data_IF_745477464625
#
_entry.id   IF_745477464625
#
_cell.length_a   1.000
_cell.length_b   1.000
_cell.length_c   1.000
_cell.angle_alpha   90.00
_cell.angle_beta   90.00
_cell.angle_gamma   90.00
#
_symmetry.space_group_name_H-M   'P 1'
#
loop_
_entity.id
_entity.type
_entity.pdbx_description
1 polymer ?
#
# COMPACT_ATOMS: atom_id res chain seq x y z
N UNK A 1 1.55 -8.91 -21.26
CA UNK A 1 1.49 -9.31 -20.20
C UNK A 1 0.36 -8.88 -19.59
N UNK A 2 0.04 -9.25 -18.35
CA UNK A 2 -1.11 -8.47 -17.51
C UNK A 2 -1.18 -7.64 -17.47
N UNK A 3 -2.47 -6.53 -17.43
CA UNK A 3 -2.34 -5.16 -16.95
C UNK A 3 -4.09 -5.04 -16.11
N UNK A 4 -3.55 -4.06 -14.96
CA UNK A 4 -3.80 -4.09 -13.54
C UNK A 4 -3.84 -5.33 -12.67
N UNK A 5 -2.84 -5.69 -12.74
CA UNK A 5 -1.63 -6.39 -11.46
C UNK A 5 -2.04 -5.34 -10.17
N UNK A 6 -2.43 -5.53 -9.02
CA UNK A 6 -2.45 -4.80 -7.92
C UNK A 6 -1.04 -4.43 -7.33
N UNK A 7 -0.11 -5.43 -7.56
CA UNK A 7 1.18 -4.85 -7.16
C UNK A 7 1.70 -4.04 -7.82
N UNK A 8 1.09 -3.83 -9.31
CA UNK A 8 1.72 -2.39 -9.74
C UNK A 8 1.18 -0.89 -9.48
N UNK A 9 -0.02 -0.85 -8.25
CA UNK A 9 -0.36 0.33 -8.00
C UNK A 9 0.00 0.41 -6.59
N UNK A 10 -0.19 -1.02 -5.80
CA UNK A 10 0.08 -0.89 -4.26
C UNK A 10 1.71 -1.85 -3.67
N UNK A 11 2.57 -1.10 -4.31
CA UNK A 11 4.25 -1.62 -3.81
C UNK A 11 4.81 -0.16 -4.18
N UNK A 12 6.30 -0.23 -3.95
CA UNK A 12 7.22 0.79 -4.07
C UNK A 12 7.37 1.21 -5.31
N UNK A 13 7.67 0.28 -6.12
CA UNK A 13 7.48 0.84 -7.70
C UNK A 13 6.31 1.37 -8.18
N UNK A 14 5.17 1.01 -7.26
CA UNK A 14 3.68 1.54 -7.98
C UNK A 14 3.66 2.80 -7.37
N UNK A 15 3.76 2.95 -5.80
CA UNK A 15 3.61 4.68 -5.21
C UNK A 15 4.75 5.72 -6.40
N UNK A 16 5.62 5.00 -6.72
CA UNK A 16 6.64 5.64 -7.85
C UNK A 16 6.21 5.79 -9.03
N UNK A 17 5.40 5.51 -9.64
CA UNK A 17 4.56 5.07 -10.98
C UNK A 17 3.45 6.03 -10.69
N UNK A 18 2.73 6.05 -9.50
CA UNK A 18 1.56 7.14 -9.44
C UNK A 18 1.83 8.59 -9.11
N UNK A 19 3.01 8.72 -8.20
CA UNK A 19 3.48 10.27 -7.90
C UNK A 19 4.13 10.66 -9.83
N UNK A 20 4.70 9.96 -10.50
CA UNK A 20 4.62 10.56 -11.76
C UNK A 20 4.18 11.17 -12.40
N UNK A 21 3.08 9.82 -12.13
CA UNK A 21 1.49 9.79 -13.39
C UNK A 21 1.40 11.08 -12.71
N UNK A 22 0.84 11.70 -11.81
CA UNK A 22 0.37 13.03 -10.89
C UNK A 22 1.05 13.86 -11.35
N UNK A 23 2.84 13.99 -11.27
CA UNK A 23 3.85 15.07 -11.97
C UNK A 23 3.34 15.46 -13.10
N UNK A 24 2.69 14.31 -14.73
CA UNK A 24 2.91 14.54 -15.28
C UNK A 24 1.41 15.50 -15.67
N UNK A 25 0.30 14.74 -15.10
CA UNK A 25 -1.19 15.43 -15.54
C UNK A 25 -0.98 16.81 -14.63
N UNK A 26 -0.14 17.68 -14.20
CA UNK A 26 -0.31 18.66 -13.28
C UNK A 26 0.87 19.70 -14.01
N UNK A 27 2.09 19.12 -13.44
CA UNK A 27 2.94 19.53 -14.65
C UNK A 27 4.18 19.08 -15.24
N UNK A 28 3.81 18.94 -17.06
CA UNK A 28 4.64 18.22 -17.91
C UNK A 28 6.03 18.84 -17.84
N UNK A 29 6.08 19.66 -17.74
CA UNK A 29 8.15 20.51 -17.83
C UNK A 29 8.62 20.13 -16.79
N UNK A 30 7.84 19.74 -15.42
CA UNK A 30 8.54 19.64 -14.33
C UNK A 30 8.80 18.13 -14.71
N UNK A 31 7.99 16.71 -14.99
CA UNK A 31 7.54 15.43 -15.19
C UNK A 31 8.83 15.80 -16.55
N UNK A 32 9.24 16.31 -17.57
CA UNK A 32 9.98 15.90 -18.29
C UNK A 32 11.68 15.87 -17.85
N UNK A 33 11.99 16.95 -17.00
CA UNK A 33 12.92 17.03 -16.28
C UNK A 33 13.38 16.13 -15.03
N UNK A 34 12.29 15.49 -14.67
CA UNK A 34 12.50 14.11 -13.68
C UNK A 34 13.03 12.91 -14.21
N UNK A 35 12.62 12.81 -15.54
CA UNK A 35 12.77 11.63 -16.63
C UNK A 35 14.24 11.17 -16.31
N UNK A 36 15.22 12.02 -16.06
CA UNK A 36 16.72 11.57 -15.90
C UNK A 36 17.10 10.86 -14.69
N UNK A 37 16.13 11.56 -13.57
CA UNK A 37 16.34 11.29 -12.06
C UNK A 37 15.31 11.07 -11.05
N UNK A 38 14.88 9.69 -11.60
CA UNK A 38 13.54 9.28 -11.05
C UNK A 38 13.94 8.70 -9.08
N UNK A 39 12.86 9.19 -8.49
CA UNK A 39 12.98 9.40 -7.30
C UNK A 39 12.53 8.16 -6.94
N UNK A 40 13.01 7.29 -5.66
CA UNK A 40 12.16 6.10 -4.98
C UNK A 40 11.29 6.35 -4.41
N UNK A 41 10.46 5.16 -3.38
CA UNK A 41 9.49 5.43 -2.81
C UNK A 41 9.77 6.29 -1.10
N UNK A 42 11.26 5.68 -0.65
CA UNK A 42 11.28 6.54 0.59
C UNK A 42 11.36 7.87 -0.04
N UNK A 43 11.94 8.51 -0.81
CA UNK A 43 11.97 10.09 -1.27
C UNK A 43 10.35 10.26 -1.81
N UNK A 44 9.40 9.45 -2.20
CA UNK A 44 7.96 10.13 -2.50
C UNK A 44 7.32 10.17 -1.07
N UNK A 45 8.06 9.41 0.60
CA UNK A 45 7.29 9.45 1.39
C UNK A 45 8.19 10.92 2.70
N UNK A 46 9.34 10.65 2.02
CA UNK A 46 9.83 12.01 2.65
C UNK A 46 9.24 13.39 2.31
N UNK A 47 9.02 13.67 0.98
CA UNK A 47 8.21 14.69 0.14
C UNK A 47 6.67 14.64 0.54
N UNK A 48 6.38 14.05 0.74
CA UNK A 48 4.69 13.57 1.52
C UNK A 48 4.59 14.03 3.07
N UNK A 49 5.94 13.79 3.83
CA UNK A 49 5.90 13.92 5.02
C UNK A 49 6.44 15.27 5.37
N UNK A 50 7.17 16.08 4.30
CA UNK A 50 7.31 17.48 3.80
C UNK A 50 6.06 18.40 3.46
N UNK A 51 4.96 17.81 3.17
CA UNK A 51 3.64 18.64 2.55
C UNK A 51 3.17 18.53 0.97
N UNK A 52 4.48 18.06 0.45
CA UNK A 52 4.43 17.68 -0.89
C UNK A 52 2.72 17.48 -1.65
N UNK A 53 2.27 18.31 -1.77
CA UNK A 53 0.97 17.71 -2.40
C UNK A 53 0.60 16.72 -3.42
N UNK A 54 1.76 16.85 -4.64
CA UNK A 54 1.44 15.50 -5.33
C UNK A 54 1.76 14.41 -4.64
N UNK A 55 3.09 13.97 -3.68
CA UNK A 55 3.37 13.49 -3.05
C UNK A 55 2.39 12.59 -1.74
N UNK A 56 1.56 13.22 -1.21
CA UNK A 56 0.33 12.84 -0.45
C UNK A 56 -1.12 12.70 -1.26
N UNK A 57 -0.85 13.14 -2.96
CA UNK A 57 -2.27 12.42 -3.32
C UNK A 57 -1.71 11.10 -4.27
N UNK A 58 -0.40 10.95 -4.21
CA UNK A 58 0.01 9.43 -4.76
C UNK A 58 -0.60 8.13 -3.11
N UNK A 59 0.09 8.88 -2.36
CA UNK A 59 -0.66 8.04 -0.88
C UNK A 59 -2.16 7.57 -1.00
N UNK A 60 -2.60 9.09 -0.72
CA UNK A 60 -4.37 8.91 -1.29
C UNK A 60 -4.52 7.54 -2.07
N UNK A 61 -4.01 7.81 -3.55
CA UNK A 61 -4.54 7.17 -4.64
C UNK A 61 -4.29 5.40 -4.51
N UNK A 62 -2.88 5.18 -3.87
CA UNK A 62 -2.24 4.13 -3.59
C UNK A 62 -3.27 3.55 -2.60
N UNK A 63 -3.57 3.73 -1.36
CA UNK A 63 -4.39 3.49 -0.14
C UNK A 63 -6.05 3.19 -0.70
N UNK A 64 -6.58 4.28 -1.78
CA UNK A 64 -7.59 3.76 -2.03
C UNK A 64 -7.69 2.63 -2.97
N UNK A 65 -6.69 2.36 -3.56
CA UNK A 65 -6.86 1.16 -4.48
C UNK A 65 -6.53 -0.34 -3.74
N UNK A 66 -5.54 0.19 -2.52
CA UNK A 66 -5.65 -1.29 -1.69
C UNK A 66 -6.86 -1.53 -1.02
N UNK A 67 -7.43 -0.28 -0.25
CA UNK A 67 -8.89 -0.67 0.63
C UNK A 67 -9.67 -1.06 -0.27
N UNK A 68 -9.78 -1.18 -2.14
CA UNK A 68 -11.04 -1.53 -2.47
C UNK A 68 -10.33 -3.26 -2.90
N UNK A 69 -9.40 -3.40 -2.96
CA UNK A 69 -9.10 -4.55 -3.23
C UNK A 69 -9.32 -5.71 -2.04
N UNK A 70 -8.60 -5.20 -0.96
CA UNK A 70 -8.92 -5.35 0.74
C UNK A 70 -10.42 -5.84 0.29
N UNK A 71 -11.32 -4.98 0.45
CA UNK A 71 -12.74 -5.12 0.74
C UNK A 71 -13.18 -6.18 -0.13
N UNK A 72 -13.03 -6.35 -1.27
CA UNK A 72 -13.00 -7.26 -2.15
C UNK A 72 -12.41 -8.93 -1.31
N UNK A 73 -11.40 -8.79 -1.29
CA UNK A 73 -10.98 -10.36 -0.38
C UNK A 73 -11.72 -10.54 0.52
N UNK A 74 -11.86 -9.61 1.09
CA UNK A 74 -13.01 -9.93 2.42
C UNK A 74 -13.90 -11.03 2.29
N UNK A 75 -14.65 -10.81 1.00
CA UNK A 75 -16.18 -11.45 0.45
C UNK A 75 -15.64 -13.01 0.34
N UNK A 76 -14.39 -13.36 0.20
CA UNK A 76 -13.95 -14.44 -0.52
C UNK A 76 -13.22 -15.62 0.94
N UNK A 77 -12.26 -14.52 2.26
CA UNK A 77 -11.80 -14.63 3.07
C UNK A 77 -12.42 -14.79 4.55
N UNK A 78 -13.09 -13.88 4.63
CA UNK A 78 -14.15 -13.89 6.02
C UNK A 78 -12.90 -13.49 6.86
N UNK A 79 -11.89 -12.85 6.64
CA UNK A 79 -10.74 -12.24 7.62
C UNK A 79 -11.34 -11.87 9.47
N UNK A 80 -10.70 -12.30 10.33
CA UNK A 80 -11.19 -11.68 11.41
C UNK A 80 -10.15 -9.92 11.26
N UNK A 81 -9.05 -10.23 10.91
CA UNK A 81 -7.97 -9.01 10.96
C UNK A 81 -7.29 -8.95 9.64
N UNK A 82 -6.79 -7.94 9.28
CA UNK A 82 -6.17 -7.59 7.87
C UNK A 82 -4.51 -6.85 8.32
N UNK A 83 -3.45 -7.43 8.01
CA UNK A 83 -2.02 -7.21 8.83
C UNK A 83 -1.76 -6.75 7.60
N UNK A 84 -1.04 -5.44 7.23
CA UNK A 84 -0.17 -5.01 6.06
C UNK A 84 1.36 -5.33 6.64
N UNK A 85 1.83 -5.84 5.54
CA UNK A 85 3.32 -5.92 6.26
C UNK A 85 3.83 -5.45 4.93
N UNK A 86 5.24 -5.06 4.93
CA UNK A 86 6.61 -4.75 4.00
C UNK A 86 6.66 -3.05 3.61
N UNK A 87 7.85 -2.58 3.25
CA UNK A 87 8.35 -1.01 2.83
C UNK A 87 7.31 -0.36 3.10
N UNK A 88 6.12 -0.37 2.16
CA UNK A 88 5.38 0.68 2.05
C UNK A 88 3.89 0.78 2.85
N UNK A 89 3.97 0.10 4.14
CA UNK A 89 3.24 -0.27 5.14
C UNK A 89 4.19 0.61 6.24
N UNK A 90 5.25 0.66 6.18
CA UNK A 90 6.20 1.49 7.06
C UNK A 90 5.68 3.06 6.87
N UNK A 91 4.76 3.34 6.12
CA UNK A 91 4.12 4.90 5.89
C UNK A 91 3.32 5.56 6.61
N UNK A 92 2.66 4.35 7.34
CA UNK A 92 2.02 4.64 8.40
C UNK A 92 0.47 5.34 7.71
N UNK A 93 -0.14 6.13 8.73
CA UNK A 93 -1.24 7.19 8.73
C UNK A 93 -1.28 8.10 7.04
N UNK A 94 -0.11 7.84 6.53
CA UNK A 94 -0.24 8.44 4.94
C UNK A 94 -0.84 7.02 3.92
N UNK A 95 -0.38 5.93 4.64
CA UNK A 95 -0.77 4.73 3.63
C UNK A 95 -2.20 4.20 4.38
N UNK A 96 -2.30 4.23 5.73
CA UNK A 96 -3.70 3.63 6.50
C UNK A 96 -4.63 4.16 6.36
N UNK A 97 -5.06 5.49 6.74
CA UNK A 97 -5.82 6.67 6.29
C UNK A 97 -6.76 6.29 5.18
N UNK A 98 -6.28 6.32 4.09
CA UNK A 98 -7.12 6.52 2.86
C UNK A 98 -7.60 4.91 2.40
N UNK A 99 -6.71 4.14 2.83
CA UNK A 99 -6.79 2.51 2.80
C UNK A 99 -8.15 1.96 3.75
N UNK A 100 -8.23 2.27 4.97
CA UNK A 100 -9.86 2.13 6.20
C UNK A 100 -10.83 2.76 5.10
N UNK A 101 -10.63 4.14 5.20
CA UNK A 101 -11.51 4.87 4.48
C UNK A 101 -11.87 4.76 3.02
N UNK A 102 -11.22 3.90 2.37
CA UNK A 102 -11.50 3.29 1.32
C UNK A 102 -12.18 2.22 1.23
N UNK A 103 -11.77 1.35 1.96
CA UNK A 103 -12.00 -0.23 2.39
C UNK A 103 -13.42 -0.46 3.28
N UNK A 104 -13.54 0.92 4.46
CA UNK A 104 -15.04 0.74 4.91
C UNK A 104 -16.21 1.07 4.00
N UNK A 105 -15.93 2.06 3.14
CA UNK A 105 -16.62 2.63 2.12
C UNK A 105 -17.15 1.34 0.99
N UNK A 106 -16.30 0.03 0.69
CA UNK A 106 -16.25 -0.69 -0.24
C UNK A 106 -16.94 -1.99 0.52
N UNK A 107 -16.49 -1.96 1.81
CA UNK A 107 -17.36 -2.84 2.49
C UNK A 107 -19.05 -3.38 2.19
N UNK A 108 -19.48 -4.85 2.44
CA UNK A 108 -20.69 -4.67 2.43
C UNK A 108 -21.22 -4.50 4.34
N UNK A 109 -22.42 -4.01 4.13
CA UNK A 109 -22.92 -3.58 5.27
C UNK A 109 -22.63 -4.49 6.57
N UNK A 110 -22.67 -5.71 6.51
CA UNK A 110 -22.45 -7.00 7.81
C UNK A 110 -20.84 -7.15 7.77
N UNK A 111 -20.13 -6.71 7.17
CA UNK A 111 -18.42 -6.65 7.57
C UNK A 111 -18.14 -4.76 7.99
N UNK A 112 -18.63 -4.28 8.04
CA UNK A 112 -18.33 -2.76 8.25
C UNK A 112 -18.28 -2.05 9.75
N UNK A 113 -17.23 -2.08 10.20
CA UNK A 113 -16.73 -1.81 11.55
C UNK A 113 -16.13 -3.27 12.30
N UNK A 114 -16.20 -4.00 11.61
CA UNK A 114 -15.56 -5.50 12.58
C UNK A 114 -14.42 -5.93 11.84
N UNK A 115 -13.63 -5.68 10.77
CA UNK A 115 -12.32 -6.27 9.96
C UNK A 115 -11.58 -4.92 10.79
N UNK A 116 -10.46 -5.01 11.64
CA UNK A 116 -9.68 -4.32 11.71
C UNK A 116 -8.46 -4.22 10.77
N UNK A 117 -7.89 -3.44 9.75
CA UNK A 117 -6.48 -3.07 9.41
C UNK A 117 -5.34 -2.72 9.80
N UNK A 118 -4.32 -3.33 10.58
CA UNK A 118 -3.50 -3.00 11.64
C UNK A 118 -2.08 -3.32 10.67
N UNK A 119 -0.95 -2.64 11.17
CA UNK A 119 0.25 -2.94 10.94
C UNK A 119 1.11 -4.27 11.54
N UNK A 120 1.59 -4.84 10.80
CA UNK A 120 2.49 -5.94 11.11
C UNK A 120 3.44 -5.65 12.52
N UNK A 121 3.40 -6.54 13.27
CA UNK A 121 4.06 -6.00 14.17
C UNK A 121 5.71 -7.01 14.05
N UNK A 122 5.60 -7.55 12.85
CA UNK A 122 7.25 -8.43 12.61
C UNK A 122 8.15 -7.51 11.47
N UNK A 123 9.53 -7.34 11.91
CA UNK A 123 10.16 -6.93 10.95
C UNK A 123 10.89 -7.40 9.92
N UNK A 124 10.99 -6.80 8.89
CA UNK A 124 11.13 -7.05 7.72
C UNK A 124 12.22 -8.15 7.37
N UNK A 125 13.24 -8.31 7.92
CA UNK A 125 14.75 -9.12 8.25
C UNK A 125 14.47 -10.39 8.98
N UNK A 126 13.05 -10.39 10.35
CA UNK A 126 13.06 -11.68 10.97
C UNK A 126 11.64 -12.21 10.63
N UNK A 127 10.84 -11.48 9.25
CA UNK A 127 9.52 -12.53 8.35
C UNK A 127 9.72 -13.55 7.71
N UNK A 128 10.75 -13.57 7.42
CA UNK A 128 11.02 -14.31 6.05
C UNK A 128 11.43 -15.90 7.42
N UNK A 129 12.18 -15.49 7.64
CA UNK A 129 13.14 -16.68 8.97
C UNK A 129 12.20 -17.25 9.67
N UNK A 130 11.10 -16.19 10.16
CA UNK A 130 9.75 -16.95 11.37
C UNK A 130 9.18 -17.61 10.29
N UNK A 131 8.68 -17.18 9.24
CA UNK A 131 7.75 -17.85 8.00
C UNK A 131 8.83 -18.90 7.78
N UNK A 132 9.89 -19.10 7.48
CA UNK A 132 10.66 -20.36 6.92
C UNK A 132 10.44 -21.72 8.47
N UNK A 133 10.63 -21.08 9.53
CA UNK A 133 10.49 -21.69 10.68
C UNK A 133 9.23 -22.23 10.83
N UNK A 134 8.03 -21.60 10.92
CA UNK A 134 6.97 -21.94 11.56
C UNK A 134 6.75 -23.21 10.49
N UNK A 135 6.75 -23.33 9.10
CA UNK A 135 6.75 -24.01 8.38
C UNK A 135 7.10 -25.65 8.88
N UNK A 136 8.70 -25.59 9.35
CA UNK A 136 9.06 -26.48 9.91
C UNK A 136 8.53 -27.15 11.01
N UNK A 137 8.05 -26.37 12.21
CA UNK A 137 7.84 -26.76 13.54
C UNK A 137 6.34 -27.00 13.23
N UNK A 138 5.45 -26.88 12.14
CA UNK A 138 4.03 -27.14 11.91
C UNK A 138 4.11 -28.88 11.08
N UNK A 139 5.47 -29.82 10.39
CA UNK A 139 5.45 -30.89 9.88
C UNK A 139 6.34 -31.12 11.33
N UNK A 140 6.33 -31.08 12.38
CA UNK A 140 6.96 -31.79 13.26
C UNK A 140 5.82 -32.21 14.86
N UNK A 141 4.70 -31.38 14.60
CA UNK A 141 3.33 -31.62 15.01
C UNK A 141 2.27 -32.57 14.58
#
# INVERSE_FOLDING_TARGET
GRRGCLEQYVSAPGIVKTYYELVRHQNLDEFRTSIGNMIDSAEVYKKAVEGDTIALEAFTKTGEILGFALSNSVCYTRPEKIFLFGGLAQAGDLLFKPTIKSFESYLLPIYKNKIPIVPSGLKESEAAILGSASLILKELN
#
